data_IF_320935088513
#
_entry.id   IF_320935088513
#
_cell.length_a   1.000
_cell.length_b   1.000
_cell.length_c   1.000
_cell.angle_alpha   90.00
_cell.angle_beta   90.00
_cell.angle_gamma   90.00
#
_symmetry.space_group_name_H-M   'P 1'
#
loop_
_entity.id
_entity.type
_entity.pdbx_description
1 polymer ?
#
# COMPACT_ATOMS: atom_id res chain seq x y z
N UNK A 1 -6.56 -9.61 2.44
CA UNK A 1 -5.82 -8.97 1.51
C UNK A 1 -4.55 -9.97 1.00
N UNK A 2 -3.99 -9.79 2.12
CA UNK A 2 -2.32 -11.04 1.51
C UNK A 2 -2.66 -12.14 1.01
N UNK A 3 -3.64 -12.77 1.25
CA UNK A 3 -4.15 -14.14 0.33
C UNK A 3 -4.79 -13.87 -0.87
N UNK A 4 -4.89 -12.33 -1.17
CA UNK A 4 -5.80 -12.19 -2.45
C UNK A 4 -4.94 -11.26 -3.18
N UNK A 5 -4.00 -10.65 -2.63
CA UNK A 5 -2.57 -10.10 -3.58
C UNK A 5 -2.01 -10.82 -3.80
N UNK A 6 -1.46 -10.89 -5.05
CA UNK A 6 0.29 -11.47 -5.64
C UNK A 6 0.97 -10.93 -4.79
N UNK A 7 1.86 -11.56 -4.45
CA UNK A 7 3.24 -11.41 -4.42
C UNK A 7 3.79 -9.81 -4.97
N UNK A 8 4.55 -9.23 -5.35
CA UNK A 8 4.66 -8.08 -6.03
C UNK A 8 3.27 -6.82 -6.17
N UNK A 9 2.01 -7.33 -6.06
CA UNK A 9 1.09 -6.78 -6.40
C UNK A 9 0.72 -5.15 -6.01
N UNK A 10 -0.19 -4.44 -6.58
CA UNK A 10 -0.03 -3.35 -6.08
C UNK A 10 -1.38 -2.35 -5.51
N UNK A 11 -1.30 -2.34 -4.48
CA UNK A 11 -2.79 -1.74 -3.84
C UNK A 11 -3.37 -0.39 -3.96
N UNK A 12 -4.32 -0.45 -4.72
CA UNK A 12 -4.75 1.51 -5.07
C UNK A 12 -5.90 1.82 -3.91
N UNK A 13 -5.36 2.79 -2.47
CA UNK A 13 -6.79 3.34 -1.96
C UNK A 13 -7.47 4.85 -2.66
N UNK A 14 -8.34 5.19 -2.14
CA UNK A 14 -8.56 6.11 -3.02
C UNK A 14 -9.79 6.73 -1.91
N UNK A 15 -9.16 7.06 -0.53
CA UNK A 15 -9.86 7.88 0.75
C UNK A 15 -9.80 8.84 0.97
N UNK A 16 -10.07 9.87 2.36
CA UNK A 16 -9.74 10.68 2.94
C UNK A 16 -8.37 10.91 3.66
N UNK A 17 -8.16 11.79 3.74
CA UNK A 17 -6.40 12.06 4.21
C UNK A 17 -6.41 10.97 5.82
N UNK A 18 -6.97 11.27 6.51
CA UNK A 18 -7.38 10.35 7.83
C UNK A 18 -7.71 8.46 7.85
N UNK A 19 -8.18 8.52 7.11
CA UNK A 19 -8.26 6.64 6.41
C UNK A 19 -6.73 6.41 5.80
N UNK A 20 -5.97 7.05 5.39
CA UNK A 20 -4.96 6.77 4.61
C UNK A 20 -4.26 6.85 5.85
N UNK A 21 -3.55 7.79 6.62
CA UNK A 21 -2.66 7.69 7.87
C UNK A 21 -3.04 6.62 9.35
N UNK A 22 -4.41 5.90 8.93
CA UNK A 22 -5.20 4.84 9.59
C UNK A 22 -4.13 3.69 9.34
N UNK A 23 -3.99 3.61 7.34
CA UNK A 23 -3.79 2.12 7.45
C UNK A 23 -2.48 2.64 7.27
N UNK A 24 -1.65 3.33 6.47
CA UNK A 24 -0.15 3.21 7.22
C UNK A 24 0.26 3.01 8.36
N UNK A 25 -0.05 2.94 9.45
CA UNK A 25 -0.02 2.59 10.57
C UNK A 25 0.16 0.78 10.95
N UNK A 26 -0.68 0.13 9.81
CA UNK A 26 -0.57 -1.16 9.36
C UNK A 26 0.23 -1.86 8.78
N UNK A 27 0.67 -0.91 7.81
CA UNK A 27 1.63 -1.04 6.23
C UNK A 27 2.55 -2.07 7.09
N UNK A 28 3.35 -1.41 8.07
CA UNK A 28 4.25 -2.38 8.60
C UNK A 28 4.12 -3.93 9.27
N UNK A 29 3.39 -3.87 9.60
CA UNK A 29 2.78 -5.16 10.44
C UNK A 29 2.37 -5.89 9.38
N UNK A 30 1.90 -5.31 7.95
CA UNK A 30 1.53 -6.42 6.87
C UNK A 30 2.74 -6.55 6.00
N UNK A 31 4.03 -5.91 5.97
CA UNK A 31 5.32 -5.89 5.40
C UNK A 31 4.53 -5.26 3.79
N UNK A 32 3.68 -4.58 4.11
CA UNK A 32 3.65 -3.68 3.03
C UNK A 32 4.42 -2.43 2.79
N UNK A 33 4.54 -1.99 1.36
CA UNK A 33 5.70 -0.60 1.09
C UNK A 33 4.82 0.20 0.57
N UNK A 34 4.57 1.42 0.97
CA UNK A 34 3.98 2.54 0.31
C UNK A 34 5.50 3.47 -0.70
N UNK A 35 4.33 3.48 -1.84
CA UNK A 35 5.12 3.25 -3.61
C UNK A 35 4.87 4.40 -4.06
N UNK A 36 3.85 4.87 -3.62
CA UNK A 36 3.15 6.86 -3.62
C UNK A 36 2.27 7.22 -3.31
N UNK A 37 1.76 8.81 -2.67
CA UNK A 37 0.44 8.93 -2.67
C UNK A 37 0.56 10.52 -3.38
N UNK A 38 -0.59 10.28 -4.07
CA UNK A 38 -0.70 11.50 -4.90
C UNK A 38 -2.11 12.52 -4.39
N UNK A 39 -2.09 13.60 -4.21
CA UNK A 39 -3.22 14.27 -4.04
C UNK A 39 -4.53 14.29 -5.22
N UNK A 40 -5.63 14.08 -4.57
CA UNK A 40 -6.74 13.85 -5.75
C UNK A 40 -6.80 15.48 -5.97
N UNK A 41 -6.46 16.58 -5.88
CA UNK A 41 -7.02 17.77 -5.80
C UNK A 41 -7.63 18.32 -6.89
N UNK A 42 -7.05 17.48 -8.47
CA UNK A 42 -7.12 17.80 -9.88
C UNK A 42 -8.27 17.78 -10.41
N UNK A 43 -9.33 17.04 -10.00
CA UNK A 43 -11.22 16.29 -10.72
C UNK A 43 -12.30 16.65 -9.49
N UNK A 44 -12.50 17.82 -9.66
CA UNK A 44 -14.38 18.32 -9.58
C UNK A 44 -15.21 17.15 -8.91
N UNK A 45 -15.48 18.41 -7.78
CA UNK A 45 -17.12 18.35 -7.07
C UNK A 45 -17.17 17.30 -5.78
N UNK A 46 -16.17 16.22 -5.46
CA UNK A 46 -16.60 15.52 -4.40
C UNK A 46 -15.41 15.53 -2.98
N UNK A 47 -15.72 15.77 -2.60
CA UNK A 47 -15.28 16.15 -0.92
C UNK A 47 -13.17 16.56 -0.83
N UNK A 48 -12.72 17.47 -0.88
CA UNK A 48 -11.65 18.04 -1.28
C UNK A 48 -10.52 17.43 -0.62
N UNK A 49 -10.54 16.11 -0.16
CA UNK A 49 -9.64 15.82 1.20
C UNK A 49 -9.61 14.34 0.53
N UNK A 50 -9.75 13.72 -0.80
CA UNK A 50 -9.23 12.37 -0.73
C UNK A 50 -8.05 12.01 -2.05
N UNK A 51 -7.15 11.32 -1.13
CA UNK A 51 -5.84 11.19 -1.08
C UNK A 51 -6.10 9.80 -2.28
N UNK A 52 -4.93 9.65 -3.23
CA UNK A 52 -4.99 8.31 -3.81
C UNK A 52 -3.57 7.80 -3.49
N UNK A 53 -3.53 6.54 -2.67
CA UNK A 53 -2.48 5.97 -2.06
C UNK A 53 -2.09 4.82 -2.14
N UNK A 54 -0.94 4.73 -2.90
CA UNK A 54 -0.77 3.25 -3.83
C UNK A 54 0.35 2.74 -3.61
N UNK A 55 0.24 1.18 -2.49
CA UNK A 55 1.12 0.83 -1.10
C UNK A 55 1.59 -0.85 -2.69
N UNK A 56 2.84 -1.16 -2.67
CA UNK A 56 3.28 -2.77 -2.94
C UNK A 56 3.29 -3.70 -1.65
N UNK A 57 2.71 -4.63 -1.98
CA UNK A 57 2.53 -5.67 -1.57
C UNK A 57 4.41 -6.34 -1.31
N UNK A 58 5.07 -6.50 -0.71
CA UNK A 58 6.67 -6.85 -0.66
C UNK A 58 6.03 -8.90 -0.43
N UNK A 59 6.74 -9.38 -0.83
CA UNK A 59 6.55 -11.09 -0.24
C UNK A 59 7.49 -11.17 1.13
N UNK A 60 6.47 -12.11 2.01
CA UNK A 60 6.50 -11.85 2.89
C UNK A 60 8.06 -13.53 2.78
N UNK A 61 9.24 -13.03 2.87
CA UNK A 61 10.37 -13.52 3.11
C UNK A 61 10.88 -14.23 3.93
N UNK A 62 10.22 -15.69 4.05
CA UNK A 62 10.81 -16.57 5.53
C UNK A 62 12.22 -16.59 5.36
N UNK A 63 12.71 -16.61 6.52
CA UNK A 63 14.01 -16.55 6.55
C UNK A 63 15.09 -17.98 5.48
N UNK A 64 14.47 -19.26 5.42
CA UNK A 64 15.12 -20.49 4.64
C UNK A 64 14.79 -20.21 3.19
N UNK A 65 14.31 -18.62 2.67
CA UNK A 65 13.94 -18.68 1.25
C UNK A 65 15.58 -18.07 0.93
N UNK A 66 16.79 -17.66 1.63
CA UNK A 66 17.87 -16.61 1.58
C UNK A 66 18.90 -18.00 1.23
N UNK A 67 18.83 -19.18 0.63
CA UNK A 67 19.89 -20.16 1.08
C UNK A 67 20.05 -20.75 -0.91
N UNK A 68 19.67 -19.99 -1.58
CA UNK A 68 20.04 -20.30 -3.16
C UNK A 68 20.56 -19.19 -3.83
N UNK A 69 21.69 -18.28 -3.46
CA UNK A 69 22.41 -17.76 -4.47
C UNK A 69 23.79 -17.03 -4.01
N UNK A 70 24.54 -18.54 -3.61
CA UNK A 70 26.25 -18.10 -4.09
C UNK A 70 26.59 -19.29 -4.97
#
# INVERSE_FOLDING_TARGET
MDRIVRPTGFIIFRDKQPMIDFVKKYLTALHWEAVATADSSSDSVQDGDEIVFIIQKKLWLTTESFRDTE
#
